data_IF_346415010526
#
_entry.id   IF_346415010526
#
_cell.length_a   1.000
_cell.length_b   1.000
_cell.length_c   1.000
_cell.angle_alpha   90.00
_cell.angle_beta   90.00
_cell.angle_gamma   90.00
#
_symmetry.space_group_name_H-M   'P 1'
#
loop_
_entity.id
_entity.type
_entity.pdbx_description
1 polymer ?
#
# COMPACT_ATOMS: atom_id res chain seq x y z
N UNK A 1 -1.30 -49.40 -51.95
CA UNK A 1 -0.41 -48.62 -52.68
C UNK A 1 -0.56 -47.40 -52.65
N UNK A 2 0.12 -46.13 -52.56
CA UNK A 2 1.97 -46.45 -52.59
C UNK A 2 2.19 -45.70 -51.42
N UNK A 3 3.08 -46.31 -51.25
CA UNK A 3 4.21 -45.19 -49.60
C UNK A 3 5.52 -44.49 -50.58
N UNK A 4 5.53 -43.43 -49.75
CA UNK A 4 6.61 -42.66 -49.96
C UNK A 4 6.88 -41.54 -48.26
N UNK A 5 7.58 -41.87 -47.30
CA UNK A 5 8.75 -42.04 -47.14
C UNK A 5 9.92 -40.92 -47.02
N UNK A 6 10.65 -40.53 -46.08
CA UNK A 6 12.35 -39.99 -46.58
C UNK A 6 12.08 -38.60 -46.30
N UNK A 7 12.30 -38.05 -44.15
CA UNK A 7 13.82 -37.74 -43.63
C UNK A 7 13.86 -37.07 -42.45
N UNK A 8 14.26 -37.79 -41.73
CA UNK A 8 14.92 -37.50 -40.38
C UNK A 8 16.00 -36.39 -40.52
N UNK A 9 16.00 -35.71 -39.74
CA UNK A 9 17.16 -34.43 -39.25
C UNK A 9 17.29 -33.93 -38.19
N UNK A 10 18.19 -35.32 -37.71
CA UNK A 10 18.70 -35.49 -36.10
C UNK A 10 19.98 -34.13 -36.03
N UNK A 11 19.68 -33.28 -35.17
CA UNK A 11 20.94 -32.28 -35.22
C UNK A 11 21.35 -32.34 -33.31
N UNK A 12 22.07 -32.82 -33.02
CA UNK A 12 22.94 -32.53 -32.30
C UNK A 12 22.72 -31.96 -30.61
N UNK A 13 22.91 -32.14 -29.53
CA UNK A 13 23.19 -31.93 -27.86
C UNK A 13 24.60 -31.03 -27.88
N UNK A 14 24.92 -29.84 -27.73
CA UNK A 14 25.73 -29.79 -27.40
C UNK A 14 25.56 -28.81 -25.66
N UNK A 15 26.19 -30.00 -24.61
CA UNK A 15 26.12 -28.90 -23.15
C UNK A 15 27.30 -28.47 -23.02
N UNK A 16 27.57 -27.60 -22.33
CA UNK A 16 28.62 -27.06 -21.31
C UNK A 16 28.98 -27.94 -20.06
N UNK A 17 29.90 -27.76 -19.87
CA UNK A 17 30.72 -28.83 -18.75
C UNK A 17 30.76 -27.89 -17.25
N UNK A 18 30.60 -29.12 -16.18
CA UNK A 18 30.34 -28.68 -14.67
C UNK A 18 31.77 -28.53 -14.58
N UNK A 19 31.48 -27.40 -13.76
CA UNK A 19 32.75 -27.11 -12.64
C UNK A 19 32.52 -27.42 -11.15
N UNK A 20 33.65 -28.11 -10.47
CA UNK A 20 33.43 -28.31 -9.67
C UNK A 20 33.84 -27.66 -8.66
N UNK A 21 33.81 -28.22 -7.31
CA UNK A 21 34.04 -27.75 -5.73
C UNK A 21 34.50 -26.48 -5.69
N UNK A 22 33.64 -25.87 -4.14
CA UNK A 22 34.52 -25.66 -3.18
C UNK A 22 33.79 -25.79 -1.85
N UNK A 23 34.48 -26.81 -0.99
CA UNK A 23 34.48 -27.35 0.29
C UNK A 23 34.74 -25.89 0.90
N UNK A 24 33.85 -25.71 2.13
CA UNK A 24 33.80 -24.72 3.49
C UNK A 24 33.56 -24.84 4.36
N UNK A 25 33.81 -25.34 5.50
CA UNK A 25 32.92 -25.56 7.03
C UNK A 25 31.95 -25.77 7.65
N UNK A 26 31.51 -27.27 7.95
CA UNK A 26 31.50 -27.47 9.36
C UNK A 26 31.43 -26.35 10.04
N UNK A 27 30.46 -26.10 10.79
CA UNK A 27 30.06 -24.76 12.04
C UNK A 27 29.31 -25.90 13.11
N UNK A 28 30.03 -27.01 13.80
CA UNK A 28 29.60 -27.21 15.19
C UNK A 28 29.20 -26.37 16.59
N UNK A 29 28.40 -25.99 16.41
CA UNK A 29 27.59 -25.21 18.17
C UNK A 29 26.65 -25.40 18.86
N UNK A 30 27.60 -26.52 19.63
CA UNK A 30 26.74 -27.45 20.76
C UNK A 30 27.25 -26.82 21.84
N UNK A 31 26.05 -25.58 22.66
CA UNK A 31 25.95 -25.37 23.87
C UNK A 31 24.65 -25.84 24.48
N UNK A 32 24.64 -26.82 24.94
CA UNK A 32 24.32 -27.58 26.50
C UNK A 32 24.05 -26.01 27.12
N UNK A 33 22.48 -26.15 27.80
CA UNK A 33 22.43 -25.61 29.28
C UNK A 33 20.75 -26.19 29.57
N UNK A 34 21.02 -27.28 30.30
CA UNK A 34 19.99 -28.09 30.98
C UNK A 34 19.99 -26.62 32.55
N UNK A 35 18.56 -26.72 32.52
CA UNK A 35 18.01 -25.82 33.61
C UNK A 35 16.46 -26.23 33.89
N UNK A 36 16.53 -27.30 34.65
CA UNK A 36 15.61 -27.53 35.64
C UNK A 36 15.30 -27.26 36.83
N UNK A 37 14.08 -26.83 36.53
CA UNK A 37 13.59 -26.26 38.23
C UNK A 37 12.40 -26.28 37.78
N UNK A 38 11.61 -27.75 38.39
CA UNK A 38 10.06 -27.17 39.39
C UNK A 38 10.00 -25.98 40.16
N UNK A 39 9.10 -25.70 40.41
CA UNK A 39 8.23 -24.66 41.72
C UNK A 39 6.85 -24.65 41.08
N UNK A 40 5.72 -25.06 42.06
CA UNK A 40 4.67 -25.23 41.14
C UNK A 40 3.50 -24.39 42.28
N UNK A 41 2.22 -24.44 41.12
CA UNK A 41 1.14 -23.44 41.55
C UNK A 41 0.87 -22.37 42.28
N UNK A 42 -0.30 -21.52 41.57
CA UNK A 42 -1.10 -21.13 43.04
C UNK A 42 -2.46 -21.00 41.90
N UNK A 43 -3.72 -21.27 42.40
CA UNK A 43 -4.97 -21.46 42.21
C UNK A 43 -5.53 -20.32 42.51
N UNK A 44 -6.59 -19.64 41.96
CA UNK A 44 -7.96 -18.91 42.92
C UNK A 44 -8.23 -18.24 41.60
N UNK A 45 -9.36 -18.72 40.95
CA UNK A 45 -10.97 -18.69 41.34
C UNK A 45 -11.14 -17.07 41.63
N UNK A 46 -11.90 -16.55 40.66
CA UNK A 46 -13.61 -15.38 41.04
C UNK A 46 -14.31 -15.48 40.23
N UNK A 47 -14.76 -16.65 39.69
CA UNK A 47 -16.29 -15.84 39.51
C UNK A 47 -16.82 -15.09 40.88
N UNK A 48 -17.60 -14.12 40.48
CA UNK A 48 -18.88 -13.66 40.78
C UNK A 48 -19.97 -12.74 39.73
N UNK A 49 -20.81 -13.60 39.05
CA UNK A 49 -22.41 -13.15 39.80
C UNK A 49 -22.55 -12.37 39.24
N UNK A 50 -23.79 -11.93 38.18
CA UNK A 50 -25.25 -11.47 37.64
C UNK A 50 -25.04 -10.24 39.08
N UNK A 51 -25.37 -9.40 38.83
CA UNK A 51 -27.00 -8.43 39.50
C UNK A 51 -27.99 -8.26 37.80
N UNK A 52 -28.99 -8.71 38.08
CA UNK A 52 -30.06 -7.86 36.83
C UNK A 52 -30.72 -6.56 37.54
N UNK A 53 -30.73 -5.67 36.89
CA UNK A 53 -31.59 -4.63 37.62
C UNK A 53 -32.28 -4.14 36.37
N UNK A 54 -33.61 -4.17 36.36
CA UNK A 54 -34.87 -4.41 35.59
C UNK A 54 -35.68 -2.91 36.55
N UNK A 55 -36.07 -2.40 35.77
CA UNK A 55 -37.67 -1.65 35.75
C UNK A 55 -37.47 0.16 35.37
N UNK A 56 -38.64 -0.14 34.32
CA UNK A 56 -39.23 1.08 33.72
C UNK A 56 -38.53 2.11 33.07
N UNK A 57 -39.10 2.28 31.83
CA UNK A 57 -40.37 3.02 31.32
C UNK A 57 -39.94 4.14 30.97
N UNK A 58 -39.72 4.97 29.91
CA UNK A 58 -40.70 6.23 29.54
C UNK A 58 -40.62 5.51 27.73
N UNK A 59 -41.85 6.11 27.57
CA UNK A 59 -42.21 5.80 26.21
C UNK A 59 -41.97 7.66 25.39
N UNK A 60 -40.94 7.49 24.06
CA UNK A 60 -41.85 8.75 23.50
C UNK A 60 -41.29 8.59 21.84
N UNK A 61 -42.37 8.21 20.46
CA UNK A 61 -41.80 8.68 19.53
C UNK A 61 -41.21 7.54 18.52
N UNK A 62 -42.08 6.67 17.94
CA UNK A 62 -41.85 5.76 16.46
C UNK A 62 -41.13 6.79 15.59
N UNK A 63 -40.19 6.75 14.79
CA UNK A 63 -39.95 7.39 13.48
C UNK A 63 -39.61 5.62 12.77
N UNK A 64 -40.36 5.40 11.99
CA UNK A 64 -40.23 4.44 10.61
C UNK A 64 -39.17 5.32 9.60
N UNK A 65 -37.91 5.09 9.83
CA UNK A 65 -37.45 5.25 8.59
C UNK A 65 -36.87 3.97 7.59
N UNK A 66 -37.08 3.77 6.91
CA UNK A 66 -37.25 2.44 6.03
C UNK A 66 -35.15 2.67 5.98
N UNK A 67 -34.43 1.64 6.05
CA UNK A 67 -33.36 1.46 5.91
C UNK A 67 -33.19 1.06 4.16
N UNK A 68 -33.43 1.95 3.45
CA UNK A 68 -32.73 2.32 2.24
C UNK A 68 -31.37 2.08 2.35
N UNK A 69 -30.25 0.89 1.91
CA UNK A 69 -29.18 0.84 1.60
C UNK A 69 -28.91 1.70 0.10
N UNK A 70 -28.65 3.01 0.88
CA UNK A 70 -28.07 4.30 -0.17
C UNK A 70 -26.91 3.86 -0.83
N UNK A 71 -26.79 3.09 -1.50
CA UNK A 71 -25.40 3.31 -2.85
C UNK A 71 -25.22 4.79 -2.61
N UNK A 72 -24.40 5.01 -1.88
CA UNK A 72 -24.06 6.61 -1.61
C UNK A 72 -23.85 6.68 -3.52
N UNK A 73 -23.74 7.40 -4.64
CA UNK A 73 -23.19 8.17 -5.29
C UNK A 73 -21.64 8.88 -4.32
N UNK A 74 -20.65 8.25 -4.06
CA UNK A 74 -19.78 8.82 -3.50
C UNK A 74 -19.06 9.46 -4.10
N UNK A 75 -18.41 11.24 -3.99
CA UNK A 75 -17.32 12.09 -4.68
C UNK A 75 -16.83 11.41 -4.89
N UNK A 76 -16.23 11.17 -6.34
CA UNK A 76 -15.55 10.38 -6.90
C UNK A 76 -14.11 11.36 -6.41
N UNK A 77 -13.15 10.45 -5.46
CA UNK A 77 -12.21 10.95 -5.48
C UNK A 77 -11.42 11.46 -6.64
N UNK A 78 -10.43 12.52 -7.05
CA UNK A 78 -9.88 12.51 -8.23
C UNK A 78 -8.50 11.56 -9.25
N UNK A 79 -8.36 11.03 -7.70
CA UNK A 79 -7.49 10.02 -8.56
C UNK A 79 -8.12 9.06 -9.22
N UNK A 80 -9.19 8.29 -9.24
CA UNK A 80 -9.75 7.64 -9.40
C UNK A 80 -10.74 7.65 -11.25
N UNK A 81 -11.23 9.35 -11.29
CA UNK A 81 -11.90 9.30 -12.62
C UNK A 81 -11.48 8.96 -13.78
N UNK A 82 -9.84 8.36 -14.10
CA UNK A 82 -9.15 8.05 -15.46
C UNK A 82 -10.10 6.59 -15.33
N UNK A 83 -10.19 5.49 -14.22
CA UNK A 83 -10.38 4.40 -14.29
C UNK A 83 -11.83 4.39 -14.43
N UNK A 84 -13.18 5.30 -14.32
CA UNK A 84 -14.49 5.18 -14.38
C UNK A 84 -15.25 3.91 -15.23
N UNK A 85 -14.19 4.24 -16.31
CA UNK A 85 -15.00 3.74 -17.49
C UNK A 85 -14.51 1.93 -17.45
N UNK A 86 -13.46 1.87 -16.65
CA UNK A 86 -12.97 0.18 -16.16
C UNK A 86 -13.72 -0.28 -15.54
N UNK A 87 -13.67 0.78 -14.16
CA UNK A 87 -14.66 0.18 -12.84
C UNK A 87 -16.02 0.21 -13.21
N UNK A 88 -16.68 0.71 -14.37
CA UNK A 88 -17.69 0.24 -14.99
C UNK A 88 -18.15 -1.25 -15.40
N UNK A 89 -17.03 -1.36 -16.30
CA UNK A 89 -16.93 -2.93 -16.81
C UNK A 89 -16.79 -3.58 -15.69
N UNK A 90 -15.91 -3.45 -14.88
CA UNK A 90 -15.72 -4.50 -13.54
C UNK A 90 -16.68 -4.99 -12.26
N UNK A 91 -17.76 -4.21 -12.43
CA UNK A 91 -18.60 -3.63 -11.27
C UNK A 91 -19.60 -4.89 -10.90
N UNK A 92 -19.81 -5.29 -12.82
CA UNK A 92 -20.83 -6.14 -12.79
C UNK A 92 -20.53 -7.65 -12.52
N UNK A 93 -19.31 -8.18 -12.71
CA UNK A 93 -18.19 -9.20 -12.32
C UNK A 93 -17.50 -9.60 -11.27
N UNK A 94 -16.92 -8.11 -10.16
CA UNK A 94 -16.06 -8.54 -9.34
C UNK A 94 -16.63 -7.07 -8.57
N UNK A 95 -16.15 -7.40 -6.93
CA UNK A 95 -16.74 -6.35 -5.44
C UNK A 95 -15.47 -5.55 -6.02
N UNK A 96 -15.26 -4.23 -6.80
CA UNK A 96 -14.39 -3.82 -6.53
C UNK A 96 -13.67 -2.21 -5.41
N UNK A 97 -12.74 -2.39 -4.53
CA UNK A 97 -12.98 -1.62 -2.87
C UNK A 97 -11.30 -0.74 -3.84
N UNK A 98 -11.95 0.56 -3.66
CA UNK A 98 -10.60 1.62 -4.21
C UNK A 98 -10.02 2.21 -3.12
N UNK A 99 -8.85 2.25 -2.93
CA UNK A 99 -8.09 2.54 -1.64
C UNK A 99 -6.96 3.77 -2.07
N UNK A 100 -7.30 5.40 -1.81
CA UNK A 100 -6.39 6.03 -1.90
C UNK A 100 -4.80 5.78 -0.86
N UNK A 101 -3.56 5.67 -1.74
CA UNK A 101 -2.12 5.96 -0.66
C UNK A 101 -2.05 7.08 -0.72
N UNK A 102 -1.63 7.90 0.56
CA UNK A 102 -1.12 8.81 0.87
C UNK A 102 0.14 8.85 1.42
N UNK A 103 0.87 10.22 1.37
CA UNK A 103 2.11 9.74 2.65
C UNK A 103 1.62 9.51 4.24
N UNK A 104 0.59 10.19 4.94
CA UNK A 104 -0.10 9.80 5.95
C UNK A 104 -0.18 8.72 5.89
N UNK A 105 -0.91 7.95 4.76
CA UNK A 105 -1.51 6.45 5.48
C UNK A 105 -1.53 5.64 6.05
N UNK A 106 -1.65 4.93 7.23
CA UNK A 106 -0.88 3.53 7.50
C UNK A 106 -1.02 2.45 6.81
N UNK A 107 -0.07 2.15 6.76
CA UNK A 107 0.50 0.72 5.85
C UNK A 107 -0.65 -0.94 6.27
N UNK A 108 -0.50 -0.67 7.82
CA UNK A 108 -1.24 -1.93 8.28
C UNK A 108 -2.19 -1.65 7.43
N UNK A 109 -3.29 -0.47 8.19
CA UNK A 109 -5.05 -0.75 8.13
C UNK A 109 -4.87 -0.90 6.39
N UNK A 110 -4.13 -0.33 5.63
CA UNK A 110 -4.92 -0.15 4.42
C UNK A 110 -4.63 -2.16 4.07
N UNK A 111 -3.08 -2.76 4.29
CA UNK A 111 -3.08 -3.94 4.29
C UNK A 111 -3.80 -5.19 4.50
N UNK A 112 -4.64 -4.50 5.80
CA UNK A 112 -5.73 -5.37 6.17
C UNK A 112 -7.01 -5.29 6.13
N UNK A 113 -7.42 -3.67 5.64
CA UNK A 113 -8.32 -3.78 4.70
C UNK A 113 -8.54 -4.45 3.57
N UNK A 114 -6.99 -4.24 3.14
CA UNK A 114 -7.44 -4.51 1.15
C UNK A 114 -7.57 -6.31 1.07
N UNK A 115 -6.92 -7.11 2.70
CA UNK A 115 -6.80 -8.69 2.61
C UNK A 115 -8.72 -9.25 3.42
N UNK A 116 -8.86 -8.10 4.06
CA UNK A 116 -10.29 -8.24 4.83
C UNK A 116 -11.15 -8.36 3.52
N UNK A 117 -11.08 -7.67 2.14
CA UNK A 117 -11.37 -7.71 0.92
C UNK A 117 -11.72 -8.63 0.26
N UNK A 118 -10.07 -9.22 0.01
CA UNK A 118 -10.27 -9.74 -1.03
C UNK A 118 -10.51 -11.44 -0.76
N UNK A 119 -10.59 -11.42 1.04
CA UNK A 119 -10.72 -13.05 1.34
C UNK A 119 -12.03 -12.78 1.58
N UNK A 120 -13.21 -11.98 1.04
CA UNK A 120 -14.61 -12.49 0.83
C UNK A 120 -15.30 -13.43 -0.17
N UNK A 121 -14.61 -13.76 -1.18
CA UNK A 121 -14.21 -14.70 -2.03
C UNK A 121 -14.32 -16.15 -1.61
N UNK A 122 -15.18 -16.67 -1.59
CA UNK A 122 -15.08 -18.30 -1.66
C UNK A 122 -15.05 -18.76 -3.24
N UNK A 123 -14.36 -20.21 -3.64
CA UNK A 123 -14.34 -20.65 -4.94
C UNK A 123 -15.63 -21.59 -4.90
N UNK A 124 -16.21 -21.53 -4.01
CA UNK A 124 -17.35 -22.68 -3.98
C UNK A 124 -18.75 -21.80 -3.76
N UNK A 125 -18.64 -20.89 -4.29
CA UNK A 125 -20.01 -19.93 -3.58
C UNK A 125 -19.68 -19.10 -4.89
N UNK A 126 -20.97 -18.91 -5.95
CA UNK A 126 -20.87 -18.53 -7.02
C UNK A 126 -21.75 -16.75 -6.86
N UNK A 127 -22.48 -17.37 -5.77
CA UNK A 127 -23.19 -16.11 -5.43
C UNK A 127 -22.65 -14.77 -4.97
N UNK A 128 -21.27 -14.82 -4.31
CA UNK A 128 -20.51 -14.13 -4.05
C UNK A 128 -19.64 -13.56 -5.25
N UNK A 129 -19.65 -11.98 -5.61
CA UNK A 129 -18.81 -11.57 -6.57
C UNK A 129 -17.14 -11.53 -6.02
N UNK A 130 -16.25 -11.91 -6.86
CA UNK A 130 -14.71 -12.15 -6.55
C UNK A 130 -14.17 -10.75 -6.18
N UNK A 131 -14.09 -10.31 -5.15
CA UNK A 131 -13.23 -9.51 -4.70
C UNK A 131 -12.00 -8.55 -5.15
N UNK A 132 -12.12 -7.49 -5.65
CA UNK A 132 -10.67 -7.07 -6.49
C UNK A 132 -10.43 -5.43 -5.43
N UNK A 133 -8.99 -5.55 -5.57
CA UNK A 133 -8.54 -3.59 -4.68
C UNK A 133 -8.08 -2.88 -5.95
N UNK A 134 -8.38 -1.85 -6.04
CA UNK A 134 -7.10 -0.68 -6.82
C UNK A 134 -7.06 -0.03 -5.70
N UNK A 135 -5.21 0.13 -6.00
CA UNK A 135 -4.67 0.80 -4.51
C UNK A 135 -4.27 2.04 -6.03
N UNK A 136 -4.39 3.43 -5.68
CA UNK A 136 -3.97 4.22 -6.48
C UNK A 136 -3.43 5.18 -5.70
N UNK A 137 -1.64 5.71 -5.72
CA UNK A 137 -0.72 7.11 -5.30
C UNK A 137 -1.03 7.78 -6.23
N UNK A 138 -0.69 9.59 -5.30
CA UNK A 138 0.28 9.85 -6.19
C UNK A 138 1.95 9.50 -6.42
N UNK A 139 3.04 10.46 -7.45
CA UNK A 139 4.36 9.94 -7.09
C UNK A 139 5.29 10.35 -5.91
N UNK A 140 4.69 10.99 -4.72
CA UNK A 140 5.19 11.13 -3.39
C UNK A 140 4.85 10.24 -2.46
N UNK A 141 3.70 9.22 -3.27
CA UNK A 141 3.23 8.34 -1.85
C UNK A 141 3.51 6.98 -3.09
N UNK A 142 4.20 6.31 -3.62
CA UNK A 142 4.17 5.83 -4.79
C UNK A 142 5.53 4.49 -4.49
N UNK A 143 6.07 4.86 -3.76
CA UNK A 143 7.13 3.97 -2.73
C UNK A 143 5.88 3.14 -1.59
N UNK A 144 5.06 4.05 -1.10
CA UNK A 144 4.28 3.23 0.19
C UNK A 144 3.11 2.18 -0.47
N UNK A 145 2.82 2.90 -1.53
CA UNK A 145 1.77 2.06 -2.23
C UNK A 145 2.29 0.80 -2.67
N UNK A 146 4.08 0.58 -3.56
CA UNK A 146 4.46 -0.57 -3.55
C UNK A 146 4.18 -1.63 -2.35
N UNK A 147 4.80 -0.83 -1.04
CA UNK A 147 4.92 -1.75 -0.19
C UNK A 147 3.76 -2.49 0.38
N UNK A 148 2.78 -1.34 0.14
CA UNK A 148 1.46 -1.97 0.48
C UNK A 148 1.35 -3.23 -0.08
N UNK A 149 0.86 -3.11 -1.78
CA UNK A 149 1.31 -4.27 -2.37
C UNK A 149 1.29 -5.52 -2.29
N UNK A 150 2.94 -5.60 -2.17
CA UNK A 150 3.92 -6.42 -1.86
C UNK A 150 3.64 -7.15 -0.53
N UNK A 151 2.93 -6.40 0.86
CA UNK A 151 2.60 -6.81 1.71
C UNK A 151 1.13 -7.97 1.59
N UNK A 152 0.67 -6.97 0.75
CA UNK A 152 -0.50 -7.83 0.86
C UNK A 152 -0.31 -9.31 -0.19
N UNK A 153 0.79 -9.38 -1.41
CA UNK A 153 0.85 -10.46 -1.58
C UNK A 153 1.22 -11.31 -1.24
N UNK A 154 2.31 -10.92 -0.34
CA UNK A 154 2.94 -12.03 0.61
C UNK A 154 2.63 -13.19 1.61
N UNK A 155 1.43 -11.95 2.46
CA UNK A 155 0.21 -12.84 3.23
C UNK A 155 -0.65 -13.47 2.41
N UNK A 156 -1.06 -13.20 1.22
CA UNK A 156 -1.66 -14.20 0.25
C UNK A 156 -0.80 -15.68 -0.18
N UNK A 157 0.13 -15.26 -0.39
CA UNK A 157 0.81 -16.59 -0.91
C UNK A 157 1.83 -16.97 0.11
N UNK A 158 1.68 -16.48 1.33
CA UNK A 158 1.83 -17.91 2.61
C UNK A 158 0.91 -18.84 2.84
N UNK A 159 -0.61 -18.14 2.84
CA UNK A 159 -1.52 -19.29 2.25
C UNK A 159 -1.61 -19.94 1.31
N UNK A 160 -0.59 -20.32 0.53
CA UNK A 160 -0.83 -21.28 -1.16
C UNK A 160 -1.59 -20.74 -1.95
N UNK A 161 -2.03 -19.81 -1.92
CA UNK A 161 -3.32 -18.73 -2.55
C UNK A 161 -2.86 -17.88 -3.59
N UNK A 162 -3.30 -18.21 -5.02
CA UNK A 162 -3.22 -17.76 -6.50
C UNK A 162 -2.77 -15.87 -6.26
N UNK A 163 -2.67 -14.85 -6.78
CA UNK A 163 -2.54 -13.65 -6.81
C UNK A 163 -2.43 -13.32 -7.80
N UNK A 164 -3.03 -12.49 -8.12
CA UNK A 164 -2.63 -11.51 -9.05
C UNK A 164 -2.40 -10.03 -9.34
N UNK A 165 -1.34 -9.46 -9.95
CA UNK A 165 -1.48 -8.17 -9.70
C UNK A 165 -1.09 -7.06 -11.12
N UNK A 166 -2.04 -5.98 -11.61
CA UNK A 166 -2.23 -5.19 -12.78
C UNK A 166 -1.68 -3.85 -12.54
N UNK A 167 -0.52 -2.90 -12.43
CA UNK A 167 0.17 -2.29 -12.60
C UNK A 167 -0.27 -1.14 -13.76
N UNK A 168 -0.95 -0.27 -13.28
CA UNK A 168 -1.03 1.05 -14.54
C UNK A 168 -0.17 1.84 -13.90
N UNK A 169 0.18 3.31 -15.36
CA UNK A 169 0.50 4.09 -15.19
C UNK A 169 -0.36 5.54 -15.96
N UNK A 170 -0.94 5.99 -14.81
CA UNK A 170 -1.68 7.15 -15.79
C UNK A 170 -1.32 8.59 -15.87
N UNK A 171 -1.17 9.91 -16.41
CA UNK A 171 -1.40 10.94 -16.45
C UNK A 171 -2.83 11.14 -16.35
N UNK A 172 -2.72 12.50 -15.88
CA UNK A 172 -4.33 13.51 -15.91
C UNK A 172 -4.05 14.91 -15.74
N UNK A 173 -4.93 15.56 -16.76
CA UNK A 173 -4.52 16.96 -17.22
C UNK A 173 -5.64 17.29 -15.79
N UNK A 174 -5.35 18.19 -14.79
CA UNK A 174 -5.89 19.13 -13.63
C UNK A 174 -5.37 20.54 -14.56
N UNK A 175 -6.86 21.55 -14.84
CA UNK A 175 -6.78 22.43 -14.93
C UNK A 175 -6.68 23.34 -13.83
N UNK A 176 -5.46 24.03 -13.52
CA UNK A 176 -5.44 25.32 -12.18
C UNK A 176 -6.50 25.72 -11.91
N UNK A 177 -7.30 25.81 -11.20
CA UNK A 177 -8.57 26.72 -11.00
C UNK A 177 -7.94 27.88 -9.95
N UNK A 178 -7.17 28.73 -10.64
CA UNK A 178 -6.85 29.82 -10.09
C UNK A 178 -6.50 30.00 -8.37
N UNK A 179 -6.64 28.74 -7.69
CA UNK A 179 -7.16 28.71 -6.23
C UNK A 179 -5.65 29.09 -5.62
N UNK A 180 -5.77 30.47 -5.13
CA UNK A 180 -4.41 30.96 -4.15
C UNK A 180 -4.04 29.86 -3.23
N UNK A 181 -2.83 29.54 -3.62
CA UNK A 181 -1.73 29.06 -2.97
C UNK A 181 -1.45 30.12 -1.61
N UNK A 182 -2.32 30.30 -0.88
CA UNK A 182 -1.66 30.96 0.21
C UNK A 182 -1.32 29.76 1.63
N UNK A 183 0.08 29.79 0.56
CA UNK A 183 1.15 29.40 1.88
C UNK A 183 1.00 29.97 3.21
N UNK A 184 0.20 29.86 4.39
CA UNK A 184 0.17 30.53 5.49
C UNK A 184 1.49 29.39 5.66
N UNK A 185 2.61 29.94 6.31
CA UNK A 185 3.42 29.40 6.73
C UNK A 185 3.22 29.89 8.39
N UNK A 186 2.66 28.51 8.43
CA UNK A 186 1.85 28.22 10.24
C UNK A 186 3.43 27.74 10.93
N UNK A 187 4.00 29.17 11.46
CA UNK A 187 4.16 28.77 12.26
C UNK A 187 3.91 28.36 13.71
N UNK A 188 4.59 26.66 13.97
CA UNK A 188 3.82 26.23 15.31
C UNK A 188 4.67 26.61 16.29
N UNK A 189 4.02 27.46 16.89
CA UNK A 189 4.25 27.76 18.27
C UNK A 189 3.77 27.07 18.83
N UNK A 190 4.90 26.62 19.87
CA UNK A 190 4.66 25.22 20.95
C UNK A 190 4.46 25.89 22.06
N UNK A 191 3.18 25.70 22.16
CA UNK A 191 3.08 26.07 24.27
C UNK A 191 1.33 25.63 24.09
N UNK A 192 1.07 23.84 24.41
CA UNK A 192 -0.19 23.73 25.03
C UNK A 192 0.04 22.26 25.27
N UNK A 193 0.56 22.66 26.87
CA UNK A 193 0.16 21.94 28.18
C UNK A 193 -1.03 21.93 28.24
N UNK A 194 -1.62 20.30 28.48
CA UNK A 194 -3.10 20.11 28.43
C UNK A 194 -3.20 18.31 28.21
N UNK A 195 -2.50 17.64 29.25
CA UNK A 195 -3.14 16.55 30.11
C UNK A 195 -4.23 15.89 29.12
N UNK A 196 -4.33 14.30 28.70
CA UNK A 196 -5.43 13.58 28.29
C UNK A 196 -4.52 12.29 27.98
N UNK A 197 -4.57 11.27 28.72
CA UNK A 197 -4.38 9.79 28.80
C UNK A 197 -3.44 9.03 27.70
N UNK A 198 -2.27 8.76 28.46
CA UNK A 198 -2.11 7.37 28.71
C UNK A 198 -2.35 6.20 28.57
N UNK A 199 -1.88 5.97 27.16
CA UNK A 199 -1.74 4.24 26.35
C UNK A 199 -0.63 4.65 25.70
N UNK A 200 0.59 4.65 25.82
CA UNK A 200 2.39 4.90 25.12
C UNK A 200 2.43 2.82 24.96
N UNK A 201 2.06 2.56 24.33
CA UNK A 201 2.90 1.33 23.53
C UNK A 201 4.14 1.73 23.11
N UNK A 202 5.19 1.63 23.63
CA UNK A 202 6.88 1.66 23.77
C UNK A 202 6.97 2.07 21.77
N UNK A 203 7.50 2.97 21.78
CA UNK A 203 8.12 3.03 20.34
C UNK A 203 9.80 2.74 21.59
N UNK A 204 10.10 2.04 21.37
CA UNK A 204 12.03 1.90 21.09
C UNK A 204 12.34 2.53 19.92
N UNK A 205 12.88 3.85 20.04
CA UNK A 205 13.55 4.38 19.14
C UNK A 205 14.85 4.01 18.55
N UNK A 206 15.70 3.21 18.02
CA UNK A 206 16.95 2.22 18.40
C UNK A 206 17.58 3.59 17.17
N UNK A 207 18.13 4.27 18.30
CA UNK A 207 19.17 5.16 17.46
C UNK A 207 20.34 4.58 16.72
N UNK A 208 20.23 4.72 15.58
CA UNK A 208 20.97 4.50 14.45
C UNK A 208 22.42 4.92 14.63
N UNK A 209 23.40 4.69 15.84
CA UNK A 209 24.64 5.02 15.76
C UNK A 209 25.74 4.69 14.78
N UNK A 210 25.71 5.43 13.61
CA UNK A 210 26.58 5.72 12.91
C UNK A 210 27.99 6.52 13.32
N UNK A 211 28.63 5.69 13.92
CA UNK A 211 30.35 5.86 13.97
C UNK A 211 30.90 5.79 12.90
N UNK A 212 31.86 7.10 12.66
CA UNK A 212 32.75 7.31 11.66
C UNK A 212 32.54 8.44 10.81
N UNK A 213 33.10 9.18 10.98
CA UNK A 213 34.83 10.16 10.49
C UNK A 213 34.99 11.07 11.28
N UNK A 214 36.05 10.63 11.89
CA UNK A 214 37.40 12.32 12.47
C UNK A 214 37.53 12.90 10.98
N UNK A 215 36.69 13.92 10.73
CA UNK A 215 37.79 14.96 9.90
C UNK A 215 38.06 16.17 10.76
N UNK A 216 38.70 16.90 11.03
CA UNK A 216 39.22 17.96 11.18
C UNK A 216 38.53 19.47 10.22
N UNK A 217 37.96 20.30 11.57
CA UNK A 217 38.31 21.81 10.77
C UNK A 217 37.69 22.57 12.31
N UNK A 218 38.01 22.70 13.17
CA UNK A 218 38.64 24.10 13.50
C UNK A 218 38.68 25.05 12.65
N UNK A 219 37.76 25.68 13.22
CA UNK A 219 37.69 27.33 12.91
C UNK A 219 36.32 27.95 13.64
N UNK A 220 36.52 28.67 15.22
CA UNK A 220 36.12 30.05 15.75
C UNK A 220 36.66 30.88 15.56
N UNK A 221 35.98 31.89 15.59
CA UNK A 221 36.06 33.32 15.54
C UNK A 221 35.24 34.00 13.88
N UNK A 222 33.81 34.32 14.59
CA UNK A 222 33.87 35.55 15.20
C UNK A 222 34.47 37.05 14.67
N UNK A 223 33.64 37.68 13.68
CA UNK A 223 33.51 38.97 13.57
C UNK A 223 32.33 39.58 12.41
N UNK A 224 31.75 40.36 13.48
CA UNK A 224 30.94 41.17 13.45
C UNK A 224 31.15 42.43 12.45
N UNK A 225 30.29 42.65 11.25
CA UNK A 225 30.57 43.79 10.64
C UNK A 225 29.12 44.30 10.12
N UNK A 226 28.60 45.45 11.00
CA UNK A 226 27.77 46.20 10.49
C UNK A 226 28.33 46.96 9.66
N UNK A 227 27.69 47.70 8.47
CA UNK A 227 27.80 48.81 7.51
C UNK A 227 26.65 48.22 6.08
N UNK A 228 25.88 48.73 5.37
CA UNK A 228 25.25 50.02 5.52
C UNK A 228 24.31 51.05 4.95
N UNK A 229 23.41 51.49 4.69
CA UNK A 229 22.86 52.17 3.82
C UNK A 229 22.93 51.68 2.16
N UNK A 230 22.01 50.98 1.74
CA UNK A 230 21.69 51.27 0.23
C UNK A 230 20.46 51.12 -0.36
N UNK A 231 19.49 52.22 0.03
CA UNK A 231 18.07 52.36 -0.08
C UNK A 231 18.07 52.19 -1.62
N UNK A 232 17.36 51.02 -2.03
CA UNK A 232 17.15 51.01 -3.32
C UNK A 232 15.42 50.32 -3.28
N UNK A 233 14.67 51.51 -3.31
CA UNK A 233 13.37 51.55 -4.24
C UNK A 233 12.71 50.38 -4.12
N UNK A 234 11.69 50.21 -2.75
CA UNK A 234 10.40 49.19 -3.04
C UNK A 234 9.97 49.38 -3.76
N UNK A 235 9.99 48.79 -5.41
CA UNK A 235 9.21 48.30 -6.10
C UNK A 235 7.80 47.53 -5.86
N UNK A 236 6.71 48.58 -6.22
CA UNK A 236 5.27 47.99 -5.67
C UNK A 236 5.00 46.74 -6.26
N UNK A 237 4.68 45.67 -5.15
CA UNK A 237 4.14 44.49 -5.49
C UNK A 237 2.71 44.93 -5.69
N UNK A 238 2.17 45.57 -6.94
CA UNK A 238 1.22 46.13 -7.06
C UNK A 238 0.49 44.49 -7.76
N UNK A 239 -0.46 44.50 -7.05
CA UNK A 239 -1.26 42.83 -7.53
C UNK A 239 -1.65 43.14 -8.71
N UNK A 240 -1.45 41.71 -9.58
CA UNK A 240 -1.76 42.14 -11.22
C UNK A 240 -2.95 42.31 -11.42
N UNK A 241 -3.29 43.17 -12.52
CA UNK A 241 -4.69 43.71 -12.60
C UNK A 241 -5.59 42.56 -13.03
N UNK A 242 -6.65 42.92 -13.07
CA UNK A 242 -8.26 41.93 -13.77
C UNK A 242 -7.80 41.33 -14.97
N UNK A 243 -6.77 42.81 -15.98
CA UNK A 243 -6.49 42.41 -17.04
C UNK A 243 -5.27 41.52 -17.31
N UNK A 244 -4.38 41.58 -16.37
CA UNK A 244 -3.23 41.02 -16.45
C UNK A 244 -3.44 39.44 -16.31
N UNK A 245 -4.23 39.15 -15.47
CA UNK A 245 -4.83 37.75 -14.96
C UNK A 245 -5.80 37.19 -16.05
N UNK A 246 -6.60 38.04 -17.30
CA UNK A 246 -7.17 37.21 -18.18
C UNK A 246 -6.48 37.16 -19.14
N UNK A 247 -5.42 37.27 -19.51
CA UNK A 247 -4.70 37.21 -20.48
C UNK A 247 -3.51 36.08 -20.27
N UNK A 248 -3.18 35.79 -19.04
CA UNK A 248 -2.41 34.27 -18.81
C UNK A 248 -3.67 32.99 -19.25
N UNK A 249 -3.12 32.25 -20.17
CA UNK A 249 -3.72 31.14 -20.13
C UNK A 249 -3.49 29.92 -19.13
N UNK A 250 -4.89 29.08 -18.52
CA UNK A 250 -5.01 28.68 -17.39
C UNK A 250 -3.71 27.59 -17.39
N UNK A 251 -3.21 27.66 -16.49
CA UNK A 251 -1.46 26.70 -16.32
C UNK A 251 -2.15 25.21 -15.87
N UNK A 252 -2.14 24.50 -16.74
CA UNK A 252 -2.22 23.02 -16.87
C UNK A 252 -1.45 22.26 -16.37
N UNK A 253 -2.09 21.64 -15.08
CA UNK A 253 -0.91 21.00 -14.36
C UNK A 253 -0.73 19.47 -14.60
N UNK A 254 -0.12 18.69 -15.22
CA UNK A 254 -0.44 17.55 -15.27
C UNK A 254 -0.01 16.15 -13.34
N UNK A 255 -0.95 15.86 -13.27
CA UNK A 255 -0.77 14.85 -12.25
C UNK A 255 -0.80 13.40 -12.72
N UNK A 256 0.62 13.13 -12.34
CA UNK A 256 0.79 11.53 -12.78
C UNK A 256 0.29 10.53 -11.17
N UNK A 257 -0.28 9.58 -11.46
CA UNK A 257 -0.92 8.55 -10.58
C UNK A 257 -0.06 7.06 -10.77
N UNK A 258 0.01 6.08 -10.00
CA UNK A 258 0.62 5.22 -9.77
C UNK A 258 -0.62 4.22 -9.45
N UNK A 259 -1.16 3.36 -9.97
CA UNK A 259 -2.14 2.24 -9.79
C UNK A 259 -1.82 0.44 -9.55
N UNK A 260 -2.43 0.13 -8.87
CA UNK A 260 -2.29 -1.31 -9.39
C UNK A 260 -3.32 -2.38 -8.56
N UNK A 261 -4.45 -2.83 -9.40
CA UNK A 261 -5.15 -3.73 -8.73
C UNK A 261 -4.58 -4.76 -8.04
N UNK A 262 -5.59 -5.57 -7.11
CA UNK A 262 -5.32 -6.87 -6.73
C UNK A 262 -6.12 -7.85 -6.72
N UNK A 263 -6.21 -8.91 -6.90
CA UNK A 263 -7.49 -10.11 -7.20
C UNK A 263 -6.46 -11.40 -6.81
N UNK A 264 -6.94 -12.36 -6.30
CA UNK A 264 -7.26 -13.80 -6.36
C UNK A 264 -7.25 -14.87 -7.13
N UNK A 265 -8.67 -14.07 -8.34
CA UNK A 265 -8.60 -14.55 -9.90
C UNK A 265 -7.96 -13.46 -10.94
N UNK A 266 -7.48 -14.51 -11.87
CA UNK A 266 -7.48 -13.63 -13.19
C UNK A 266 -8.57 -12.97 -13.28
N UNK A 267 -8.04 -11.25 -14.11
CA UNK A 267 -9.07 -10.10 -14.71
C UNK A 267 -8.84 -10.30 -16.15
N UNK A 268 -9.24 -10.51 -16.83
CA UNK A 268 -9.24 -10.59 -18.49
C UNK A 268 -9.47 -9.10 -19.07
N UNK A 269 -10.32 -8.83 -18.51
CA UNK A 269 -10.58 -7.07 -18.64
C UNK A 269 -9.12 -6.26 -18.66
N UNK A 270 -8.75 -6.46 -17.59
CA UNK A 270 -7.06 -5.87 -17.39
C UNK A 270 -6.01 -6.40 -18.02
N UNK A 271 -5.99 -8.05 -18.53
CA UNK A 271 -4.85 -8.67 -19.24
C UNK A 271 -5.19 -7.74 -20.98
N UNK A 272 -5.69 -7.43 -21.43
CA UNK A 272 -6.72 -7.06 -22.88
C UNK A 272 -6.21 -5.70 -23.02
N UNK A 273 -5.77 -5.03 -21.85
CA UNK A 273 -5.40 -3.13 -21.78
C UNK A 273 -4.05 -3.03 -22.01
N UNK A 274 -4.11 -1.96 -23.15
CA UNK A 274 -2.66 -1.52 -22.96
C UNK A 274 -2.13 -0.63 -21.76
N UNK A 275 -0.62 -1.05 -21.66
CA UNK A 275 -0.30 -0.12 -20.89
C UNK A 275 -0.38 -0.72 -19.80
N UNK A 276 -0.91 -1.88 -19.61
CA UNK A 276 -0.71 -2.62 -17.59
C UNK A 276 0.10 -3.65 -17.57
N UNK A 277 0.84 -3.58 -16.96
CA UNK A 277 2.16 -4.44 -16.51
C UNK A 277 1.26 -5.67 -15.85
N UNK A 278 1.54 -6.83 -15.75
CA UNK A 278 0.86 -8.10 -15.13
C UNK A 278 1.96 -8.74 -14.81
N UNK A 279 1.76 -8.68 -13.26
CA UNK A 279 2.77 -10.00 -12.13
C UNK A 279 1.78 -11.31 -11.65
N UNK A 280 1.91 -12.60 -11.42
CA UNK A 280 1.57 -13.39 -10.23
C UNK A 280 2.32 -14.49 -10.19
N UNK A 281 1.92 -15.38 -9.11
CA UNK A 281 2.42 -16.62 -8.79
C UNK A 281 1.47 -17.70 -9.09
N UNK A 282 0.93 -17.89 -10.00
CA UNK A 282 -0.13 -18.59 -10.37
C UNK A 282 0.84 -20.30 -10.52
N UNK A 283 2.10 -20.02 -11.25
CA UNK A 283 2.90 -20.97 -11.43
C UNK A 283 3.86 -21.40 -10.30
N UNK A 284 3.56 -20.55 -9.60
CA UNK A 284 4.58 -21.12 -8.08
C UNK A 284 3.39 -21.63 -7.51
N UNK A 285 2.72 -21.39 -7.26
CA UNK A 285 1.35 -22.30 -6.68
C UNK A 285 0.68 -24.00 -7.18
N UNK A 286 1.13 -23.75 -8.41
CA UNK A 286 0.48 -24.68 -9.25
C UNK A 286 1.71 -25.87 -9.42
N UNK A 287 3.42 -25.50 -9.36
CA UNK A 287 4.16 -25.98 -9.25
C UNK A 287 4.20 -26.81 -7.27
N UNK A 288 3.66 -25.87 -6.32
CA UNK A 288 3.86 -26.48 -5.39
C UNK A 288 2.20 -27.53 -4.88
N UNK A 289 1.77 -27.39 -5.34
CA UNK A 289 -0.09 -28.33 -5.71
C UNK A 289 0.79 -29.63 -6.31
N UNK A 290 1.09 -29.52 -7.42
CA UNK A 290 2.07 -30.85 -8.66
C UNK A 290 2.90 -31.58 -6.99
N UNK A 291 3.77 -30.61 -6.71
CA UNK A 291 4.72 -31.80 -5.70
C UNK A 291 4.16 -31.72 -4.83
N UNK A 292 2.99 -31.75 -4.19
CA UNK A 292 2.26 -32.09 -3.07
C UNK A 292 1.78 -33.34 -3.78
N UNK A 293 1.33 -33.42 -4.85
CA UNK A 293 0.30 -34.63 -5.43
C UNK A 293 1.32 -35.55 -5.86
N UNK A 294 2.71 -35.42 -5.70
CA UNK A 294 4.14 -36.23 -6.28
C UNK A 294 3.66 -36.57 -7.81
N UNK A 295 3.38 -35.53 -8.74
CA UNK A 295 3.09 -35.36 -9.95
C UNK A 295 4.82 -34.73 -10.68
N UNK A 296 5.40 -34.55 -9.28
CA UNK A 296 6.22 -33.70 -9.98
C UNK A 296 7.90 -34.00 -8.64
N UNK A 297 8.75 -34.40 -9.48
CA UNK A 297 9.77 -35.40 -8.86
C UNK A 297 11.21 -34.62 -8.49
#
# INVERSE_FOLDING_TARGET
MAAADTMLHQASSSSPPRSASSSVSANQNKRRHVGESDIPGNSSKKQRTTVNFNIQQTASLQSNHPHQSNTTAGAVTPAFQPYESLLAKLRPRYEVKTMSVMPSTSIAKHVDKALQHLDRFSLWDQSVLPGVVLLSAKPVASSKLVTIAELVRRRIGEGEQKWFQYNVLTETEEEDAGGTEVVEDMDRDLTKDGDHDEEEEAFEMMGIHNNGNQRQQQYVGGGGGGGGGGGGRASHDQPPTVFERAIEPPKTRHNKYVSVFLSRIPIEELRTMRNVAVQSNEHHIEHLKKKRVGLVA
#
